data_IF_917473958490
#
_entry.id   IF_917473958490
#
_cell.length_a   1.000
_cell.length_b   1.000
_cell.length_c   1.000
_cell.angle_alpha   90.00
_cell.angle_beta   90.00
_cell.angle_gamma   90.00
#
_symmetry.space_group_name_H-M   'P 1'
#
loop_
_entity.id
_entity.type
_entity.pdbx_description
1 polymer ?
#
# COMPACT_ATOMS: atom_id res chain seq x y z
N UNK A 1 -49.35 13.82 10.30
CA UNK A 1 -49.66 15.11 8.35
C UNK A 1 -48.43 16.00 8.69
N UNK A 2 -48.42 17.34 9.51
CA UNK A 2 -47.63 18.21 9.67
C UNK A 2 -46.37 17.68 10.10
N UNK A 3 -46.17 16.76 11.07
CA UNK A 3 -45.15 16.51 12.10
C UNK A 3 -44.31 15.52 11.19
N UNK A 4 -45.26 14.60 9.85
CA UNK A 4 -44.60 13.55 9.37
C UNK A 4 -43.55 14.07 7.94
N UNK A 5 -43.74 15.40 7.61
CA UNK A 5 -43.23 16.31 6.54
C UNK A 5 -42.22 17.57 7.35
N UNK A 6 -42.04 17.66 8.79
CA UNK A 6 -41.14 18.11 9.22
C UNK A 6 -39.84 17.04 9.87
N UNK A 7 -40.42 16.16 10.30
CA UNK A 7 -39.75 14.46 10.32
C UNK A 7 -38.88 14.28 9.00
N UNK A 8 -39.77 14.30 7.94
CA UNK A 8 -39.00 13.48 6.61
C UNK A 8 -37.91 15.32 6.31
N UNK A 9 -38.31 16.03 6.47
CA UNK A 9 -37.67 17.42 6.15
C UNK A 9 -36.18 17.31 6.78
N UNK A 10 -36.06 16.91 8.34
CA UNK A 10 -34.94 17.26 9.13
C UNK A 10 -33.96 15.66 8.91
N UNK A 11 -34.79 14.71 8.69
CA UNK A 11 -33.72 13.46 7.91
C UNK A 11 -33.25 13.61 6.96
N UNK A 12 -33.90 14.42 6.13
CA UNK A 12 -33.43 14.66 4.26
C UNK A 12 -32.33 15.89 4.34
N UNK A 13 -32.32 16.37 5.54
CA UNK A 13 -31.34 17.64 5.77
C UNK A 13 -30.36 16.80 6.34
N UNK A 14 -30.15 16.21 7.48
CA UNK A 14 -29.27 15.22 8.47
C UNK A 14 -28.63 14.29 6.95
N UNK A 15 -29.29 13.78 6.03
CA UNK A 15 -28.75 12.98 5.05
C UNK A 15 -27.75 13.83 4.03
N UNK A 16 -27.85 14.82 4.04
CA UNK A 16 -27.51 15.96 2.47
C UNK A 16 -25.86 16.15 3.62
N UNK A 17 -26.26 16.32 5.12
CA UNK A 17 -25.22 16.55 5.68
C UNK A 17 -24.32 15.33 5.76
N UNK A 18 -24.47 14.42 6.37
CA UNK A 18 -23.80 13.58 5.82
C UNK A 18 -23.31 13.33 4.78
N UNK A 19 -24.07 13.08 3.77
CA UNK A 19 -23.36 12.85 2.36
C UNK A 19 -22.71 14.11 2.10
N UNK A 20 -22.40 15.09 3.00
CA UNK A 20 -21.29 15.88 2.42
C UNK A 20 -20.24 16.33 3.46
N UNK A 21 -20.44 15.65 4.31
CA UNK A 21 -19.34 15.74 5.20
C UNK A 21 -18.14 14.10 4.64
N UNK A 22 -19.24 13.01 4.37
CA UNK A 22 -18.43 11.67 3.95
C UNK A 22 -17.75 12.42 1.81
N UNK A 23 -18.06 13.56 1.41
CA UNK A 23 -17.83 13.55 0.16
C UNK A 23 -16.77 14.78 0.73
N UNK A 24 -16.21 15.04 1.50
CA UNK A 24 -15.06 16.37 1.83
C UNK A 24 -14.54 15.21 1.95
N UNK A 25 -14.33 14.28 2.89
CA UNK A 25 -12.91 12.87 3.33
C UNK A 25 -12.81 12.86 2.03
N UNK A 26 -13.29 13.15 1.12
CA UNK A 26 -12.62 12.17 -0.48
C UNK A 26 -11.86 12.89 -1.09
N UNK A 27 -11.39 14.07 -0.53
CA UNK A 27 -10.07 15.13 -1.29
C UNK A 27 -9.88 15.98 0.35
N UNK A 28 -8.40 15.10 -0.08
CA UNK A 28 -7.30 16.09 1.59
C UNK A 28 -8.18 17.13 2.93
N UNK A 29 -8.21 16.30 3.60
CA UNK A 29 -8.70 17.14 4.69
C UNK A 29 -8.17 18.48 5.24
N UNK A 30 -8.71 19.00 5.81
CA UNK A 30 -8.29 20.92 6.15
C UNK A 30 -7.20 20.95 5.14
N UNK A 31 -7.61 21.50 4.03
CA UNK A 31 -6.30 21.84 3.15
C UNK A 31 -6.51 23.90 3.52
N UNK A 32 -5.22 24.56 3.68
CA UNK A 32 -5.23 26.05 3.98
C UNK A 32 -5.64 26.35 2.33
N UNK A 33 -6.46 27.38 2.57
CA UNK A 33 -6.97 27.75 1.07
C UNK A 33 -5.99 29.87 1.62
N UNK A 34 -5.05 29.68 1.13
CA UNK A 34 -4.32 30.78 1.87
C UNK A 34 -3.96 31.04 3.46
N UNK A 35 -4.27 31.60 3.83
CA UNK A 35 -4.01 32.39 5.67
C UNK A 35 -5.05 31.50 6.73
N UNK A 36 -6.39 30.99 5.89
CA UNK A 36 -7.91 30.59 6.58
C UNK A 36 -7.84 28.86 5.97
N UNK A 37 -7.94 28.25 7.90
CA UNK A 37 -9.12 26.88 7.42
C UNK A 37 -10.12 27.49 7.56
N UNK A 38 -10.88 26.54 6.97
CA UNK A 38 -12.34 26.78 6.51
C UNK A 38 -13.63 26.18 7.48
N UNK A 39 -14.23 26.33 9.04
CA UNK A 39 -14.47 25.74 9.60
C UNK A 39 -14.41 24.49 9.98
N UNK A 40 -13.86 23.97 10.45
CA UNK A 40 -12.86 22.63 10.79
C UNK A 40 -12.45 22.11 12.55
N UNK A 41 -13.45 21.55 12.81
CA UNK A 41 -12.81 21.59 14.21
C UNK A 41 -11.51 21.33 14.88
N UNK A 42 -11.18 21.26 15.94
CA UNK A 42 -10.04 21.23 16.56
C UNK A 42 -9.54 19.70 16.54
N UNK A 43 -10.77 19.31 16.70
CA UNK A 43 -10.79 17.28 16.41
C UNK A 43 -10.34 16.78 15.19
N UNK A 44 -11.36 17.22 14.14
CA UNK A 44 -10.60 17.20 12.89
C UNK A 44 -9.16 17.04 12.34
N UNK A 45 -8.59 18.51 12.91
CA UNK A 45 -7.16 18.62 12.21
C UNK A 45 -5.86 17.75 13.50
N UNK A 46 -6.90 17.19 15.04
CA UNK A 46 -6.24 16.27 15.54
C UNK A 46 -6.40 14.86 14.65
N UNK A 47 -6.88 14.47 14.39
CA UNK A 47 -7.67 13.37 13.65
C UNK A 47 -6.87 13.27 12.16
N UNK A 48 -6.63 14.22 11.50
CA UNK A 48 -6.01 14.55 10.44
C UNK A 48 -3.98 14.26 10.59
N UNK A 49 -4.06 15.42 11.48
CA UNK A 49 -2.60 14.77 11.79
C UNK A 49 -1.76 13.28 12.05
N UNK A 50 -2.81 12.81 13.19
CA UNK A 50 -2.51 11.43 13.71
C UNK A 50 -2.45 10.88 12.48
N UNK A 51 -3.32 10.89 11.26
CA UNK A 51 -2.96 10.29 9.87
C UNK A 51 -2.33 10.57 9.12
N UNK A 52 -1.69 11.47 9.15
CA UNK A 52 -0.59 11.93 8.20
C UNK A 52 1.13 11.41 9.08
N UNK A 53 0.64 11.53 10.18
CA UNK A 53 1.78 10.65 11.05
C UNK A 53 1.95 9.59 11.10
N UNK A 54 1.09 9.06 11.25
CA UNK A 54 0.88 7.07 10.78
C UNK A 54 1.07 6.78 9.25
N UNK A 55 0.59 7.33 8.23
CA UNK A 55 0.86 7.57 6.90
C UNK A 55 2.88 7.83 6.61
N UNK A 56 2.99 8.52 7.25
CA UNK A 56 4.64 8.87 7.00
C UNK A 56 5.07 7.65 7.57
N UNK A 57 4.99 7.28 8.76
CA UNK A 57 5.43 6.25 9.83
C UNK A 57 5.43 4.95 8.83
N UNK A 58 4.43 4.56 8.21
CA UNK A 58 4.27 3.64 7.44
C UNK A 58 5.15 4.00 5.69
N UNK A 59 5.22 4.93 5.47
CA UNK A 59 6.00 4.66 4.19
C UNK A 59 7.75 4.48 4.75
N UNK A 60 7.63 5.03 5.70
CA UNK A 60 9.36 5.20 6.24
C UNK A 60 9.19 3.82 6.93
N UNK A 61 8.52 2.97 7.26
CA UNK A 61 9.06 1.59 7.59
C UNK A 61 9.04 0.65 6.02
N UNK A 62 8.31 0.88 5.52
CA UNK A 62 8.34 0.89 3.95
C UNK A 62 9.61 0.80 3.21
N UNK A 63 10.54 2.03 3.54
CA UNK A 63 11.54 2.35 2.70
C UNK A 63 12.47 1.61 3.58
N UNK A 64 12.75 1.34 4.71
CA UNK A 64 13.67 0.47 5.33
C UNK A 64 13.61 -0.72 4.90
N UNK A 65 12.10 -1.21 5.14
CA UNK A 65 12.62 -2.77 4.13
C UNK A 65 12.75 -2.88 2.92
N UNK A 66 12.64 -2.07 1.92
CA UNK A 66 13.33 -1.68 0.63
C UNK A 66 14.79 -1.73 0.62
N UNK A 67 15.11 -1.27 1.58
CA UNK A 67 16.82 -0.58 1.86
C UNK A 67 17.61 -2.18 2.36
N UNK A 68 16.81 -2.60 3.31
CA UNK A 68 17.29 -4.03 3.74
C UNK A 68 17.02 -5.25 2.97
N UNK A 69 15.93 -5.36 1.72
CA UNK A 69 16.12 -5.90 0.83
C UNK A 69 16.99 -6.20 0.09
N UNK A 70 17.52 -4.81 -0.19
CA UNK A 70 18.45 -4.21 -1.36
C UNK A 70 20.08 -4.73 -0.64
N UNK A 71 20.24 -4.61 0.49
CA UNK A 71 21.36 -4.96 0.70
C UNK A 71 21.42 -6.43 0.70
N UNK A 72 20.46 -7.29 1.56
CA UNK A 72 20.68 -8.75 1.14
C UNK A 72 20.91 -9.15 -0.62
N UNK A 73 19.91 -8.23 -0.96
CA UNK A 73 20.58 -8.69 -3.08
C UNK A 73 21.97 -8.38 -3.21
N UNK A 74 22.46 -7.19 -2.51
CA UNK A 74 23.94 -6.78 -2.72
C UNK A 74 24.68 -8.29 -2.09
N UNK A 75 24.83 -8.56 -1.01
CA UNK A 75 25.22 -9.73 -0.08
C UNK A 75 25.60 -10.86 -1.16
N UNK A 76 24.09 -11.62 -1.36
CA UNK A 76 23.97 -12.04 -2.33
C UNK A 76 24.65 -11.98 -3.60
N UNK A 77 24.77 -11.42 -4.34
CA UNK A 77 25.56 -10.42 -6.25
C UNK A 77 27.12 -10.65 -5.69
N UNK A 78 27.29 -10.29 -4.05
CA UNK A 78 28.96 -10.57 -4.12
C UNK A 78 29.57 -11.97 -3.66
N UNK A 79 28.73 -12.57 -3.38
CA UNK A 79 29.10 -14.08 -3.34
C UNK A 79 28.73 -15.08 -4.85
N UNK A 80 28.33 -14.09 -5.72
CA UNK A 80 27.97 -14.75 -6.97
C UNK A 80 28.84 -13.77 -7.65
N UNK A 81 29.84 -13.01 -7.61
CA UNK A 81 30.84 -12.46 -8.28
C UNK A 81 32.14 -13.25 -7.75
N UNK A 82 32.07 -13.10 -6.57
CA UNK A 82 33.33 -14.20 -5.95
C UNK A 82 33.43 -15.78 -6.93
N UNK A 83 32.15 -16.50 -6.96
CA UNK A 83 31.97 -17.29 -7.42
C UNK A 83 32.73 -17.36 -9.31
N UNK A 84 31.80 -16.26 -10.04
CA UNK A 84 31.97 -15.58 -11.56
C UNK A 84 34.10 -15.78 -11.58
N UNK A 85 34.85 -14.82 -10.60
CA UNK A 85 35.72 -15.10 -9.94
C UNK A 85 37.06 -15.93 -9.77
N UNK A 86 36.51 -17.25 -9.13
CA UNK A 86 36.95 -17.86 -8.55
C UNK A 86 35.97 -19.58 -8.52
N UNK A 87 35.48 -19.62 -9.96
CA UNK A 87 34.48 -20.98 -10.13
C UNK A 87 35.67 -21.90 -10.55
N UNK A 88 36.47 -21.71 -10.88
CA UNK A 88 37.40 -22.83 -11.16
C UNK A 88 38.83 -23.54 -9.81
N UNK A 89 38.18 -24.33 -9.52
CA UNK A 89 38.46 -25.30 -8.09
C UNK A 89 38.83 -26.74 -8.43
N UNK A 90 40.09 -27.15 -7.55
CA UNK A 90 40.87 -28.43 -7.97
C UNK A 90 39.63 -29.00 -6.83
N UNK A 91 39.23 -30.54 -7.53
CA UNK A 91 38.23 -30.92 -7.09
C UNK A 91 39.18 -32.46 -7.62
N UNK A 92 39.70 -33.43 -5.91
CA UNK A 92 40.28 -34.40 -5.92
C UNK A 92 41.01 -34.96 -7.04
N UNK A 93 42.07 -33.79 -7.13
CA UNK A 93 43.33 -33.26 -8.02
C UNK A 93 43.32 -32.68 -9.76
N UNK A 94 41.96 -32.95 -10.24
CA UNK A 94 41.32 -32.61 -10.98
C UNK A 94 41.03 -30.62 -10.97
N UNK A 95 41.29 -29.81 -12.26
CA UNK A 95 40.90 -28.74 -11.88
C UNK A 95 39.23 -28.62 -12.28
N UNK A 96 38.45 -28.36 -12.00
CA UNK A 96 36.96 -28.66 -12.64
C UNK A 96 36.30 -26.96 -12.62
N UNK A 97 35.61 -26.65 -13.26
CA UNK A 97 34.77 -25.24 -13.69
C UNK A 97 33.75 -25.68 -12.54
N UNK A 98 32.94 -25.10 -11.47
CA UNK A 98 31.72 -25.58 -10.31
C UNK A 98 31.23 -24.79 -11.12
N UNK A 99 29.66 -25.74 -10.81
CA UNK A 99 28.23 -24.46 -11.07
C UNK A 99 28.15 -24.07 -9.29
N UNK A 100 27.44 -22.58 -9.60
CA UNK A 100 27.85 -22.09 -8.19
C UNK A 100 26.76 -22.55 -7.10
N UNK A 101 26.03 -23.24 -7.03
CA UNK A 101 25.61 -24.40 -6.01
C UNK A 101 26.26 -25.29 -5.51
N UNK A 102 27.39 -26.33 -6.29
CA UNK A 102 28.43 -27.05 -5.81
C UNK A 102 29.47 -25.87 -5.40
N UNK A 103 29.75 -24.72 -5.89
CA UNK A 103 30.55 -23.72 -5.16
C UNK A 103 30.65 -23.55 -3.88
N UNK A 104 29.17 -23.26 -3.73
CA UNK A 104 28.52 -22.29 -2.27
C UNK A 104 29.03 -23.63 -1.27
N UNK A 105 28.30 -24.96 -1.73
CA UNK A 105 28.64 -26.29 -1.30
C UNK A 105 30.19 -26.50 -0.48
N UNK A 106 30.94 -26.38 -1.83
CA UNK A 106 32.33 -26.43 -1.55
C UNK A 106 32.97 -25.62 -0.80
N UNK A 107 33.14 -24.17 -0.64
CA UNK A 107 33.18 -23.17 0.24
C UNK A 107 32.67 -22.94 1.40
N UNK A 108 31.56 -24.05 1.50
CA UNK A 108 30.74 -23.54 2.84
C UNK A 108 30.07 -22.26 3.10
N UNK A 109 29.74 -21.78 1.54
CA UNK A 109 28.90 -20.15 1.39
C UNK A 109 27.57 -20.43 1.82
N UNK A 110 26.81 -22.04 1.16
CA UNK A 110 25.09 -22.25 1.37
C UNK A 110 24.96 -21.59 2.55
N UNK A 111 24.96 -21.76 3.88
CA UNK A 111 24.47 -21.36 4.82
C UNK A 111 24.34 -19.66 4.95
N UNK A 112 25.09 -19.05 4.66
CA UNK A 112 25.31 -17.25 4.38
C UNK A 112 24.33 -16.81 3.30
N UNK A 113 24.41 -17.53 1.95
CA UNK A 113 23.67 -17.48 0.79
C UNK A 113 21.91 -17.76 1.03
N UNK A 114 21.89 -18.62 1.93
CA UNK A 114 20.52 -19.10 2.01
C UNK A 114 19.51 -18.63 3.14
N UNK A 115 20.51 -17.89 4.18
CA UNK A 115 20.13 -16.87 5.21
C UNK A 115 19.31 -15.81 4.31
N UNK A 116 20.71 -15.03 3.77
CA UNK A 116 20.20 -13.68 2.66
C UNK A 116 18.90 -14.05 1.80
N UNK A 117 19.14 -15.17 1.08
CA UNK A 117 17.87 -15.52 0.40
C UNK A 117 16.53 -15.35 1.08
N UNK A 118 16.43 -16.60 2.52
CA UNK A 118 15.07 -16.41 3.31
C UNK A 118 15.04 -14.52 3.85
N UNK A 119 16.03 -14.15 4.16
CA UNK A 119 15.56 -12.65 4.64
C UNK A 119 15.24 -12.09 3.39
N UNK A 120 15.32 -12.12 2.37
CA UNK A 120 15.00 -11.65 1.18
C UNK A 120 13.62 -11.62 0.71
N UNK A 121 13.26 -12.86 0.88
CA UNK A 121 12.24 -13.54 0.83
C UNK A 121 10.96 -13.10 2.11
N UNK A 122 11.08 -13.53 2.95
CA UNK A 122 10.34 -12.64 3.84
C UNK A 122 10.62 -10.85 4.02
N UNK A 123 11.40 -10.30 3.71
CA UNK A 123 10.94 -8.78 3.77
C UNK A 123 10.30 -8.64 2.32
N UNK A 124 10.04 -9.31 1.19
CA UNK A 124 9.18 -9.70 0.54
C UNK A 124 7.87 -10.23 0.66
N UNK A 125 7.62 -10.73 1.36
CA UNK A 125 6.08 -11.36 1.54
C UNK A 125 5.60 -9.92 2.63
N UNK A 126 6.60 -9.85 3.78
CA UNK A 126 5.96 -8.24 4.20
C UNK A 126 5.71 -7.03 3.67
N UNK A 127 6.57 -6.35 2.24
CA UNK A 127 6.79 -5.28 1.55
C UNK A 127 5.13 -5.93 0.65
N UNK A 128 4.41 -7.32 0.95
CA UNK A 128 3.44 -7.55 -0.27
C UNK A 128 2.19 -7.81 0.40
N UNK A 129 2.28 -7.61 2.03
CA UNK A 129 1.34 -7.73 3.26
C UNK A 129 0.15 -6.55 2.56
N UNK A 130 -1.18 -6.62 2.07
CA UNK A 130 -2.31 -5.75 1.65
C UNK A 130 -2.49 -5.92 3.02
N UNK A 131 -2.82 -4.13 3.74
CA UNK A 131 -4.00 -4.35 4.30
C UNK A 131 -5.76 -4.73 3.88
N UNK A 132 -6.25 -5.28 4.52
CA UNK A 132 -7.26 -6.71 3.97
C UNK A 132 -8.43 -5.23 4.04
N UNK A 133 -8.58 -4.88 2.89
CA UNK A 133 -9.48 -4.20 2.54
C UNK A 133 -10.69 -4.92 1.49
N UNK A 134 -11.59 -5.09 2.67
CA UNK A 134 -12.84 -5.61 1.71
C UNK A 134 -13.76 -4.78 0.99
N UNK A 135 -13.05 -4.47 -0.48
CA UNK A 135 -14.55 -3.54 -1.21
C UNK A 135 -15.60 -4.52 -1.36
N UNK A 136 -16.41 -3.95 -0.77
CA UNK A 136 -18.23 -4.15 -0.93
C UNK A 136 -18.61 -3.79 -2.21
N UNK A 137 -18.61 -4.22 -3.47
CA UNK A 137 -19.64 -4.64 -4.03
C UNK A 137 -20.96 -3.85 -4.19
N UNK A 138 -21.05 -2.78 -3.51
CA UNK A 138 -22.44 -2.28 -3.81
C UNK A 138 -23.22 -1.92 -4.68
N UNK A 139 -24.11 -3.26 -5.44
CA UNK A 139 -24.75 -2.98 -6.62
C UNK A 139 -25.09 -1.62 -6.46
N UNK A 140 -25.63 -1.20 -7.71
CA UNK A 140 -26.07 0.49 -7.68
C UNK A 140 -27.46 -0.10 -7.80
N UNK A 141 -28.19 0.79 -6.85
CA UNK A 141 -29.60 1.01 -6.84
C UNK A 141 -30.11 0.88 -8.08
N UNK A 142 -31.33 0.23 -7.89
CA UNK A 142 -32.19 0.39 -9.16
C UNK A 142 -32.70 1.65 -9.37
N UNK A 143 -33.38 2.85 -8.45
CA UNK A 143 -33.31 3.95 -8.71
C UNK A 143 -32.30 4.59 -9.06
N UNK A 144 -30.84 4.30 -8.96
CA UNK A 144 -30.08 5.13 -9.49
C UNK A 144 -30.01 4.69 -10.70
N UNK A 145 -30.40 3.71 -11.42
CA UNK A 145 -30.05 3.35 -12.40
C UNK A 145 -30.96 3.79 -13.39
N UNK A 146 -32.27 4.09 -12.59
CA UNK A 146 -33.14 4.82 -13.67
C UNK A 146 -33.09 6.24 -13.58
N UNK A 147 -32.95 6.79 -12.52
CA UNK A 147 -32.55 8.58 -12.68
C UNK A 147 -31.28 8.82 -13.64
N UNK A 148 -30.28 7.93 -13.88
CA UNK A 148 -29.19 7.97 -14.73
C UNK A 148 -29.64 7.56 -16.62
N UNK A 149 -30.98 6.44 -16.62
CA UNK A 149 -31.55 6.50 -17.65
C UNK A 149 -32.34 7.70 -18.14
N UNK A 150 -32.99 7.82 -17.64
CA UNK A 150 -33.67 9.41 -17.71
C UNK A 150 -32.66 10.32 -17.76
N UNK A 151 -31.75 10.83 -16.99
CA UNK A 151 -31.29 11.98 -17.13
C UNK A 151 -30.35 11.75 -18.79
N UNK A 152 -30.03 11.02 -19.23
CA UNK A 152 -29.69 10.62 -20.90
C UNK A 152 -30.34 11.44 -21.57
N UNK A 153 -31.61 11.05 -21.65
CA UNK A 153 -33.07 10.77 -22.43
C UNK A 153 -33.44 12.53 -22.25
N UNK A 154 -32.58 13.32 -21.61
CA UNK A 154 -33.52 14.40 -21.34
C UNK A 154 -31.93 15.75 -21.74
N UNK A 155 -30.87 14.73 -21.93
CA UNK A 155 -29.40 15.96 -22.62
C UNK A 155 -29.87 15.67 -23.99
N UNK A 156 -30.88 14.98 -24.93
CA UNK A 156 -30.80 14.50 -26.23
C UNK A 156 -31.82 15.37 -26.82
N UNK A 157 -32.41 16.29 -26.54
CA UNK A 157 -34.01 17.35 -27.08
C UNK A 157 -33.33 18.55 -26.94
#
# INVERSE_FOLDING_TARGET
MLEDIVRKHGEDRQGRIEKRYHQRKRGKRAKPVGEYIHNVSLEELREQHTEDISTGNKAQQRLQLRNLRSFAIRQMEEIRDEWRKKKEVIVNGVEKRLQFKQWLEHTGKDVEYASYDASRAEIRSQLNKKEDFFTIDTQLAPEAREAIRKARFVDGN
#
